data_IF_719231041596
#
_entry.id   IF_719231041596
#
_cell.length_a   1.000
_cell.length_b   1.000
_cell.length_c   1.000
_cell.angle_alpha   90.00
_cell.angle_beta   90.00
_cell.angle_gamma   90.00
#
_symmetry.space_group_name_H-M   'P 1'
#
loop_
_entity.id
_entity.type
_entity.pdbx_description
1 polymer ?
#
# COMPACT_ATOMS: atom_id res chain seq x y z
N UNK A 1 43.29 -14.63 0.26
CA UNK A 1 42.11 -13.39 0.56
C UNK A 1 42.50 -12.43 -0.39
N UNK A 2 43.36 -12.01 -1.09
CA UNK A 2 43.32 -11.23 -2.28
C UNK A 2 42.42 -11.61 -3.08
N UNK A 3 41.89 -12.35 -3.65
CA UNK A 3 40.98 -12.81 -4.69
C UNK A 3 39.52 -12.18 -4.26
N UNK A 4 39.21 -12.52 -3.47
CA UNK A 4 37.84 -12.65 -2.80
C UNK A 4 37.58 -11.15 -2.43
N UNK A 5 38.60 -10.37 -2.15
CA UNK A 5 38.15 -8.89 -2.04
C UNK A 5 38.19 -8.27 -3.44
N UNK A 6 39.29 -8.74 -4.39
CA UNK A 6 39.10 -8.25 -6.03
C UNK A 6 37.71 -8.90 -6.53
N UNK A 7 37.46 -9.97 -6.36
CA UNK A 7 36.11 -10.61 -6.92
C UNK A 7 34.91 -9.31 -6.31
N UNK A 8 34.78 -8.59 -4.59
CA UNK A 8 33.94 -8.07 -4.25
C UNK A 8 34.05 -6.36 -4.81
N UNK A 9 35.14 -5.88 -4.94
CA UNK A 9 35.47 -4.83 -5.45
C UNK A 9 35.10 -4.59 -7.18
N UNK A 10 34.57 -5.84 -7.63
CA UNK A 10 34.18 -5.99 -9.02
C UNK A 10 32.37 -5.87 -9.66
N UNK A 11 32.01 -6.64 -8.16
CA UNK A 11 30.47 -7.01 -8.21
C UNK A 11 30.29 -5.65 -7.57
N UNK A 12 30.84 -4.39 -6.42
CA UNK A 12 30.40 -3.39 -6.04
C UNK A 12 30.53 -2.60 -7.04
N UNK A 13 31.28 -2.21 -7.94
CA UNK A 13 31.66 -1.79 -8.99
C UNK A 13 30.15 -1.33 -9.84
N UNK A 14 29.72 -2.82 -9.95
CA UNK A 14 29.13 -3.25 -11.44
C UNK A 14 27.21 -2.80 -10.66
N UNK A 15 27.14 -3.14 -9.49
CA UNK A 15 26.03 -2.58 -8.93
C UNK A 15 25.78 -1.01 -8.54
N UNK A 16 27.08 -0.41 -8.52
CA UNK A 16 27.47 1.40 -7.90
C UNK A 16 26.72 1.82 -9.21
N UNK A 17 27.43 1.39 -10.54
CA UNK A 17 27.07 1.73 -11.71
C UNK A 17 25.47 1.94 -12.23
N UNK A 18 25.56 0.68 -12.09
CA UNK A 18 23.87 0.57 -12.41
C UNK A 18 22.57 1.29 -11.30
N UNK A 19 23.13 1.35 -10.01
CA UNK A 19 22.55 2.23 -9.50
C UNK A 19 22.82 3.50 -9.51
N UNK A 20 23.53 4.33 -9.86
CA UNK A 20 23.91 5.32 -10.90
C UNK A 20 23.21 5.93 -11.41
N UNK A 21 22.76 4.86 -12.71
CA UNK A 21 21.99 4.89 -13.77
C UNK A 21 20.47 4.69 -13.31
N UNK A 22 19.91 3.99 -12.30
CA UNK A 22 18.68 3.59 -11.91
C UNK A 22 18.46 5.26 -11.23
N UNK A 23 17.27 6.13 -12.28
CA UNK A 23 17.10 7.46 -11.39
C UNK A 23 17.37 8.22 -12.70
N UNK A 24 18.26 8.56 -13.61
CA UNK A 24 18.43 9.63 -14.65
C UNK A 24 17.75 9.12 -15.83
N UNK A 25 17.29 7.96 -16.09
CA UNK A 25 16.17 7.77 -17.61
C UNK A 25 14.84 8.71 -17.33
N UNK A 26 14.17 8.60 -17.99
CA UNK A 26 12.55 9.59 -18.32
C UNK A 26 11.86 9.40 -17.25
N UNK A 27 11.76 7.95 -16.42
CA UNK A 27 11.05 7.93 -15.49
C UNK A 27 11.63 8.67 -13.87
N UNK A 28 12.83 8.49 -14.27
CA UNK A 28 13.54 8.72 -12.75
C UNK A 28 13.35 10.75 -12.67
N UNK A 29 13.25 11.08 -14.04
CA UNK A 29 12.99 12.20 -13.85
C UNK A 29 11.22 12.68 -13.52
N UNK A 30 10.60 12.40 -14.23
CA UNK A 30 8.64 11.98 -13.90
C UNK A 30 9.07 11.72 -12.49
N UNK A 31 9.76 10.94 -11.83
CA UNK A 31 9.69 10.84 -9.79
C UNK A 31 9.92 11.90 -9.38
N UNK A 32 11.22 12.53 -9.73
CA UNK A 32 11.30 13.77 -9.27
C UNK A 32 10.66 15.19 -9.02
N UNK A 33 9.84 15.10 -10.04
CA UNK A 33 9.02 16.08 -10.31
C UNK A 33 7.48 15.56 -9.42
N UNK A 34 7.26 14.66 -9.49
CA UNK A 34 6.11 14.66 -8.58
C UNK A 34 6.04 15.18 -7.17
N UNK A 35 5.42 15.56 -6.72
CA UNK A 35 5.52 16.33 -5.97
C UNK A 35 5.31 15.64 -3.87
N UNK A 36 6.23 15.55 -3.81
CA UNK A 36 6.18 14.36 -1.90
C UNK A 36 4.85 15.01 -1.07
N UNK A 37 3.94 14.42 -0.78
CA UNK A 37 2.53 14.52 0.41
C UNK A 37 3.47 15.33 1.19
N UNK A 38 3.00 16.71 1.64
CA UNK A 38 3.13 16.77 3.20
C UNK A 38 2.56 15.91 4.24
N UNK A 39 2.75 15.31 5.80
CA UNK A 39 2.46 14.66 6.80
C UNK A 39 0.97 15.17 7.07
N UNK A 40 0.89 16.18 6.78
CA UNK A 40 -1.38 16.82 6.74
C UNK A 40 -1.66 16.21 5.88
N UNK A 41 -1.17 16.75 4.53
CA UNK A 41 -2.16 16.14 3.27
C UNK A 41 -2.62 14.61 3.15
N UNK A 42 -1.06 13.59 3.89
CA UNK A 42 -0.85 12.29 3.77
C UNK A 42 -1.57 11.90 4.81
N UNK A 43 -2.20 12.38 5.75
CA UNK A 43 -3.05 11.91 7.00
C UNK A 43 -4.55 12.41 6.70
N UNK A 44 -4.71 13.30 5.80
CA UNK A 44 -6.24 13.40 5.89
C UNK A 44 -6.59 12.47 4.69
N UNK A 45 -6.10 12.47 3.69
CA UNK A 45 -6.40 11.40 2.43
C UNK A 45 -6.22 9.76 3.54
N UNK A 46 -5.45 9.83 4.09
CA UNK A 46 -6.03 8.28 5.00
C UNK A 46 -6.77 8.10 5.30
N UNK A 47 -7.04 9.13 6.24
CA UNK A 47 -8.51 9.15 7.54
C UNK A 47 -9.63 8.95 6.55
N UNK A 48 -9.82 10.12 5.17
CA UNK A 48 -11.02 9.80 4.75
C UNK A 48 -10.93 8.48 3.50
N UNK A 49 -10.06 7.13 3.66
CA UNK A 49 -10.13 6.49 3.06
C UNK A 49 -10.44 5.62 4.01
N UNK A 50 -9.85 5.46 4.69
CA UNK A 50 -10.01 4.67 6.26
C UNK A 50 -11.67 4.62 6.38
N UNK A 51 -12.08 6.04 6.60
CA UNK A 51 -13.62 5.82 7.19
C UNK A 51 -14.46 5.20 5.97
N UNK A 52 -13.86 5.66 4.74
CA UNK A 52 -14.46 5.29 3.79
C UNK A 52 -14.96 3.58 3.50
N UNK A 53 -13.70 2.98 3.60
CA UNK A 53 -13.38 1.35 3.80
C UNK A 53 -14.10 0.64 4.93
N UNK A 54 -14.29 1.34 6.36
CA UNK A 54 -14.89 1.18 7.36
C UNK A 54 -15.95 1.19 7.43
N UNK A 55 -16.94 2.19 6.36
CA UNK A 55 -18.46 2.60 5.99
C UNK A 55 -19.00 1.32 5.21
N UNK A 56 -18.45 0.50 4.31
CA UNK A 56 -18.69 0.12 3.03
C UNK A 56 -18.54 -1.30 3.80
N UNK A 57 -17.69 -1.29 4.99
CA UNK A 57 -16.77 -3.05 5.44
C UNK A 57 -18.14 -3.25 6.30
N UNK A 58 -18.31 -2.32 6.97
CA UNK A 58 -19.39 -2.14 8.13
C UNK A 58 -21.12 -2.33 7.89
N UNK A 59 -21.25 -2.16 6.40
CA UNK A 59 -22.74 -2.10 5.74
C UNK A 59 -22.91 -3.32 4.94
N UNK A 60 -21.69 -3.79 4.56
CA UNK A 60 -21.91 -5.29 3.84
C UNK A 60 -21.94 -6.41 5.31
N UNK A 61 -20.82 -5.98 6.41
CA UNK A 61 -21.01 -6.91 7.57
C UNK A 61 -22.76 -6.77 8.03
N UNK A 62 -23.26 -5.54 7.85
CA UNK A 62 -24.23 -5.69 9.12
C UNK A 62 -25.86 -6.50 7.62
N UNK A 63 -25.71 -5.93 6.36
CA UNK A 63 -26.20 -7.39 5.96
C UNK A 63 -25.93 -8.87 5.86
N UNK A 64 -24.92 -9.20 5.80
CA UNK A 64 -24.47 -10.86 6.11
C UNK A 64 -24.93 -10.85 7.18
N UNK A 65 -25.18 -9.96 8.39
CA UNK A 65 -25.44 -10.62 9.92
C UNK A 65 -26.93 -10.36 9.89
N UNK A 66 -27.86 -9.43 9.33
CA UNK A 66 -29.11 -9.53 9.26
C UNK A 66 -29.78 -10.83 8.60
N UNK A 67 -28.90 -11.15 7.27
CA UNK A 67 -29.20 -12.63 6.56
C UNK A 67 -29.02 -13.51 7.10
N UNK A 68 -28.22 -13.98 7.90
CA UNK A 68 -27.46 -14.78 8.85
C UNK A 68 -28.81 -15.10 9.77
N UNK A 69 -28.32 -14.47 10.59
CA UNK A 69 -28.96 -14.75 12.35
C UNK A 69 -30.70 -14.11 12.03
N UNK A 70 -31.04 -12.72 11.29
CA UNK A 70 -32.49 -12.72 10.79
C UNK A 70 -33.53 -13.22 10.57
N UNK A 71 -33.18 -14.18 9.93
CA UNK A 71 -34.09 -14.98 9.97
C UNK A 71 -34.78 -15.80 11.10
N UNK A 72 -34.05 -16.30 12.26
CA UNK A 72 -34.83 -17.08 12.97
C UNK A 72 -34.98 -15.76 13.75
N UNK A 73 -35.09 -14.50 14.21
CA UNK A 73 -35.33 -13.27 14.70
C UNK A 73 -36.73 -12.83 13.83
N UNK A 74 -36.76 -13.18 12.70
CA UNK A 74 -38.32 -12.76 11.31
C UNK A 74 -39.09 -14.13 12.42
N UNK A 75 -38.79 -15.49 11.82
CA UNK A 75 -39.51 -16.55 12.31
C UNK A 75 -39.76 -16.32 13.77
N UNK A 76 -39.50 -15.88 14.94
CA UNK A 76 -39.44 -15.78 16.56
C UNK A 76 -40.76 -14.86 16.28
N UNK A 77 -40.86 -13.73 15.47
CA UNK A 77 -41.31 -12.58 15.41
C UNK A 77 -42.83 -12.71 14.96
N UNK A 78 -43.26 -13.64 13.94
CA UNK A 78 -44.41 -14.14 13.34
C UNK A 78 -45.14 -15.46 13.47
N UNK A 79 -44.08 -15.97 15.43
CA UNK A 79 -45.04 -16.88 15.47
C UNK A 79 -45.61 -16.20 17.27
#
# INVERSE_FOLDING_TARGET
>A
MPEIVDRSWEVQRRIEERAKRLGKGRFGRVLKMARKPTSDEYSKVVMITGLGLMFIGLTGFFIYWFMKYGYQYIENFFK
#
